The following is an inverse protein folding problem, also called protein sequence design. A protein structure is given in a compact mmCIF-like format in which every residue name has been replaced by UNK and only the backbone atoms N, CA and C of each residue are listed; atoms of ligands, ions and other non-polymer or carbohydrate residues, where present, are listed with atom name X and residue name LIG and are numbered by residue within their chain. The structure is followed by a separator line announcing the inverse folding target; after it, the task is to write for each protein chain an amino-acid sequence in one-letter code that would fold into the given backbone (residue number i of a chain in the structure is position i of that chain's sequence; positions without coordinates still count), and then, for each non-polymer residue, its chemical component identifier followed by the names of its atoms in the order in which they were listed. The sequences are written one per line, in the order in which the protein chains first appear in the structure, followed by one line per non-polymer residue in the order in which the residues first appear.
data_IF_161896430830
#
_entry.id   IF_161896430830
#
_cell.length_a   1.000
_cell.length_b   1.000
_cell.length_c   1.000
_cell.angle_alpha   90.00
_cell.angle_beta   90.00
_cell.angle_gamma   90.00
#
_symmetry.space_group_name_H-M   'P 1'
#
loop_
_entity.id
_entity.type
_entity.pdbx_description
1 polymer ?
#
# COMPACT_ATOMS: atom_id res chain seq x y z
N UNK A 1 12.98 -2.03 -37.76
CA UNK A 1 13.53 -1.88 -36.15
C UNK A 1 12.55 -2.92 -35.70
N UNK A 2 12.75 -4.28 -34.87
CA UNK A 2 11.87 -5.00 -34.10
C UNK A 2 11.30 -4.13 -33.07
N UNK A 3 10.05 -3.92 -33.48
CA UNK A 3 9.28 -3.51 -32.32
C UNK A 3 9.13 -3.75 -30.69
N UNK A 4 9.57 -4.86 -30.81
CA UNK A 4 9.64 -5.37 -29.45
C UNK A 4 11.08 -4.91 -28.22
N UNK A 5 11.53 -3.60 -29.36
CA UNK A 5 12.66 -2.99 -28.52
C UNK A 5 12.39 -1.72 -27.51
N UNK A 6 11.54 -1.16 -27.80
CA UNK A 6 10.35 0.04 -26.89
C UNK A 6 9.93 -0.55 -25.77
N UNK A 7 10.02 -0.23 -24.77
CA UNK A 7 9.62 -0.77 -23.09
C UNK A 7 8.71 0.59 -23.10
N UNK A 8 7.65 0.85 -22.45
CA UNK A 8 6.49 1.86 -21.60
C UNK A 8 6.16 1.17 -20.86
N UNK A 9 6.31 2.29 -20.00
CA UNK A 9 5.27 1.99 -18.49
C UNK A 9 3.93 2.68 -19.01
N UNK A 10 2.85 1.86 -18.67
CA UNK A 10 1.10 2.85 -18.84
C UNK A 10 1.37 3.50 -16.91
N UNK A 11 1.63 5.02 -17.23
CA UNK A 11 1.37 5.93 -16.41
C UNK A 11 0.22 6.49 -15.76
N UNK A 12 -0.13 6.68 -14.66
CA UNK A 12 -1.09 7.18 -14.17
C UNK A 12 -0.91 7.29 -12.68
N UNK A 13 -1.58 8.49 -11.75
CA UNK A 13 -0.83 9.01 -10.91
C UNK A 13 -0.83 8.08 -9.38
N UNK A 14 -1.85 6.90 -9.73
CA UNK A 14 -1.82 6.05 -8.60
C UNK A 14 -1.00 4.68 -8.65
N UNK A 15 -0.10 4.65 -9.81
CA UNK A 15 0.64 3.19 -9.87
C UNK A 15 2.23 3.98 -9.80
N UNK A 16 2.15 5.84 -9.44
CA UNK A 16 3.62 6.16 -9.51
C UNK A 16 4.57 5.39 -8.35
N UNK A 17 4.43 4.76 -7.85
CA UNK A 17 5.01 3.97 -6.58
C UNK A 17 5.69 3.06 -7.09
N UNK A 18 4.89 2.07 -8.11
CA UNK A 18 5.50 0.83 -8.93
C UNK A 18 6.56 1.45 -9.72
N UNK A 19 6.15 2.02 -10.30
CA UNK A 19 7.04 3.10 -11.59
C UNK A 19 8.24 3.25 -11.42
N UNK A 20 8.56 4.26 -9.98
CA UNK A 20 9.66 4.62 -8.95
C UNK A 20 10.87 3.47 -8.99
N UNK A 21 9.64 2.44 -8.35
CA UNK A 21 10.89 1.27 -8.04
C UNK A 21 11.26 0.14 -9.60
N UNK A 22 10.61 0.37 -10.25
CA UNK A 22 10.51 -1.16 -11.34
C UNK A 22 11.22 -0.21 -12.67
N UNK A 23 10.40 0.66 -13.15
CA UNK A 23 11.13 1.64 -14.34
C UNK A 23 13.32 2.09 -14.42
N UNK A 24 13.58 1.95 -13.12
CA UNK A 24 15.34 2.11 -13.06
C UNK A 24 15.79 0.98 -13.33
N UNK A 25 15.08 -0.43 -12.92
CA UNK A 25 15.54 -1.71 -13.30
C UNK A 25 15.43 -2.25 -14.78
N UNK A 26 15.10 -1.22 -15.86
CA UNK A 26 14.87 -1.87 -17.34
C UNK A 26 15.37 -0.51 -18.29
N UNK A 27 16.42 -0.96 -19.02
CA UNK A 27 17.58 -0.05 -19.63
C UNK A 27 16.40 0.43 -20.54
N UNK A 28 16.36 1.62 -20.99
CA UNK A 28 15.13 2.55 -21.99
C UNK A 28 13.91 2.17 -21.97
N UNK A 29 13.58 1.90 -21.10
CA UNK A 29 12.63 2.51 -20.95
C UNK A 29 11.63 3.78 -20.45
N UNK A 30 10.42 4.29 -20.98
CA UNK A 30 9.49 5.33 -20.87
C UNK A 30 8.50 5.05 -20.44
N UNK A 31 7.69 6.37 -20.02
CA UNK A 31 6.28 6.62 -19.30
C UNK A 31 5.45 6.92 -20.50
N UNK A 32 4.14 6.22 -20.45
CA UNK A 32 3.13 6.44 -21.39
C UNK A 32 2.08 6.82 -20.68
N UNK A 33 1.12 7.97 -21.32
CA UNK A 33 -0.30 7.86 -20.58
C UNK A 33 -1.36 7.28 -21.38
N UNK A 34 -1.33 6.49 -22.72
CA UNK A 34 -1.96 5.64 -23.47
C UNK A 34 -1.34 4.23 -24.20
N UNK A 35 -1.52 3.42 -24.32
CA UNK A 35 -0.79 2.28 -25.15
C UNK A 35 -0.58 2.90 -26.50
N UNK A 36 0.56 1.98 -26.40
CA UNK A 36 1.25 1.93 -27.40
C UNK A 36 2.34 1.37 -28.49
N UNK A 37 2.67 0.59 -29.21
CA UNK A 37 3.52 0.05 -30.13
C UNK A 37 4.67 -0.50 -29.23
N UNK A 38 4.93 -1.67 -28.81
CA UNK A 38 6.13 -2.32 -28.54
C UNK A 38 5.75 -3.28 -26.96
N UNK A 39 6.24 -2.92 -25.68
CA UNK A 39 6.14 -3.93 -24.39
C UNK A 39 5.54 -2.75 -23.62
N UNK A 40 3.81 -3.72 -23.24
CA UNK A 40 3.11 -2.17 -22.36
C UNK A 40 3.46 -2.83 -21.17
N UNK A 41 3.85 -2.04 -19.77
CA UNK A 41 4.04 -2.32 -18.27
C UNK A 41 2.85 -1.66 -18.08
N UNK A 42 2.04 -2.45 -17.22
CA UNK A 42 0.96 -1.57 -16.08
C UNK A 42 0.59 -2.48 -14.78
N UNK A 43 0.95 -1.59 -13.84
CA UNK A 43 0.38 -1.93 -12.37
C UNK A 43 -0.50 -1.18 -11.90
N UNK A 44 -1.44 -2.05 -11.13
CA UNK A 44 -2.49 -1.71 -11.02
C UNK A 44 -3.03 -2.46 -9.58
N UNK A 45 -4.44 -1.89 -8.98
CA UNK A 45 -4.94 -2.23 -8.09
C UNK A 45 -6.12 -2.61 -8.07
N UNK A 46 -7.10 -3.04 -7.85
CA UNK A 46 -8.95 -3.55 -8.22
C UNK A 46 -9.54 -2.23 -8.68
N UNK A 47 -9.32 -1.17 -7.99
CA UNK A 47 -10.32 -0.17 -8.41
C UNK A 47 -9.97 -0.06 -9.85
N UNK A 48 -9.40 -0.17 -10.28
CA UNK A 48 -8.44 0.31 -11.72
C UNK A 48 -9.10 -1.03 -12.62
N UNK A 49 -8.78 -2.02 -12.17
CA UNK A 49 -9.02 -2.96 -13.14
C UNK A 49 -10.15 -2.94 -14.13
N UNK A 50 -11.25 -2.70 -13.89
CA UNK A 50 -12.00 -2.03 -14.88
C UNK A 50 -12.06 -1.59 -16.10
N UNK A 51 -11.53 -0.32 -15.66
CA UNK A 51 -10.82 0.71 -16.56
C UNK A 51 -9.70 0.52 -17.29
N UNK A 52 -8.88 -0.52 -17.30
CA UNK A 52 -7.72 -0.54 -17.69
C UNK A 52 -7.77 -2.20 -18.37
N UNK A 53 -8.60 -3.05 -18.00
CA UNK A 53 -9.27 -3.86 -19.08
C UNK A 53 -9.41 -3.34 -20.44
N UNK A 54 -10.76 -2.52 -20.10
CA UNK A 54 -11.25 -1.92 -21.52
C UNK A 54 -10.19 -0.99 -22.39
N UNK A 55 -9.31 -0.61 -21.67
CA UNK A 55 -8.30 0.41 -22.48
C UNK A 55 -7.55 -0.81 -23.23
N UNK A 56 -7.12 -1.49 -22.64
CA UNK A 56 -6.66 -2.48 -23.29
C UNK A 56 -6.99 -3.62 -24.40
N UNK A 57 -8.34 -3.96 -24.04
CA UNK A 57 -9.88 -4.76 -24.61
C UNK A 57 -9.75 -3.47 -26.53
N UNK A 58 -9.27 -2.21 -26.22
CA UNK A 58 -9.59 -1.21 -27.42
C UNK A 58 -8.28 -0.69 -27.77
N UNK A 59 -7.26 -1.42 -27.42
CA UNK A 59 -5.91 -0.89 -27.72
C UNK A 59 -5.27 -0.86 -29.09
N UNK A 60 -5.73 -1.63 -30.23
CA UNK A 60 -5.84 -1.37 -31.66
C UNK A 60 -3.96 -1.69 -31.75
N UNK A 61 -3.32 -1.77 -30.52
CA UNK A 61 -1.74 -1.75 -31.20
C UNK A 61 -0.95 -3.32 -30.87
N UNK A 62 -0.06 -3.40 -31.97
CA UNK A 62 0.61 -4.68 -31.67
C UNK A 62 2.01 -4.51 -30.65
N UNK A 63 1.16 -4.60 -29.35
CA UNK A 63 1.96 -4.85 -27.96
C UNK A 63 2.00 -5.69 -27.73
N UNK A 64 3.08 -6.09 -26.66
CA UNK A 64 2.90 -7.04 -25.58
C UNK A 64 2.56 -6.58 -24.23
N UNK A 65 1.20 -7.19 -23.73
CA UNK A 65 0.72 -6.62 -22.68
C UNK A 65 1.62 -7.10 -21.39
N UNK A 66 2.35 -6.58 -20.63
CA UNK A 66 2.40 -7.18 -19.03
C UNK A 66 1.72 -6.60 -18.12
N UNK A 67 1.10 -7.43 -17.01
CA UNK A 67 0.50 -6.87 -15.61
C UNK A 67 1.09 -7.07 -14.48
N UNK A 68 0.99 -6.26 -13.45
CA UNK A 68 1.29 -6.26 -12.50
C UNK A 68 0.86 -5.64 -11.29
N UNK A 69 1.09 -5.71 -9.92
CA UNK A 69 0.75 -5.17 -9.05
C UNK A 69 -0.43 -5.93 -8.21
N UNK A 70 -1.42 -5.89 -7.48
CA UNK A 70 -2.31 -6.32 -6.81
C UNK A 70 -3.28 -6.64 -7.25
N UNK A 71 -3.80 -6.14 -8.06
CA UNK A 71 -4.92 -6.95 -8.56
C UNK A 71 -4.54 -7.95 -9.52
N UNK A 72 -3.19 -7.86 -10.16
CA UNK A 72 -3.20 -8.93 -11.36
C UNK A 72 -2.48 -9.84 -10.38
N UNK A 73 -1.54 -9.88 -9.29
CA UNK A 73 -1.20 -10.57 -8.57
C UNK A 73 -2.50 -11.28 -7.89
N UNK A 74 -3.96 -11.28 -7.75
CA UNK A 74 -4.41 -11.52 -7.05
C UNK A 74 -5.86 -12.53 -7.95
N UNK A 75 -5.70 -11.93 -8.96
CA UNK A 75 -6.70 -12.43 -10.54
C UNK A 75 -6.01 -12.99 -11.40
N UNK A 76 -5.12 -13.15 -11.75
CA UNK A 76 -3.93 -13.64 -13.05
C UNK A 76 -5.12 -14.27 -13.87
N UNK A 77 -5.88 -14.77 -13.77
CA UNK A 77 -6.37 -15.85 -14.88
C UNK A 77 -7.40 -14.70 -15.24
N UNK A 78 -8.49 -13.90 -14.44
CA UNK A 78 -9.10 -12.64 -15.41
C UNK A 78 -8.15 -11.84 -16.28
N UNK A 79 -6.74 -11.63 -15.31
CA UNK A 79 -6.19 -10.50 -16.19
C UNK A 79 -5.52 -10.86 -17.51
N UNK A 80 -5.64 -12.45 -17.45
CA UNK A 80 -4.62 -12.91 -18.49
C UNK A 80 -5.78 -13.00 -19.98
N UNK A 81 -7.49 -12.54 -19.38
CA UNK A 81 -7.75 -12.42 -20.59
C UNK A 81 -7.82 -11.49 -21.45
N UNK A 82 -6.31 -10.60 -21.14
CA UNK A 82 -6.97 -8.93 -21.42
C UNK A 82 -5.19 -8.51 -21.73
N UNK A 83 -4.43 -9.66 -21.14
CA UNK A 83 -2.47 -9.30 -20.89
C UNK A 83 -2.29 -10.90 -21.41
N UNK A 84 -1.07 -10.46 -21.83
CA UNK A 84 -0.06 -11.72 -22.31
C UNK A 84 0.33 -12.23 -21.25
N UNK A 85 1.08 -11.87 -20.62
CA UNK A 85 1.47 -11.99 -18.86
C UNK A 85 1.58 -11.23 -17.82
N UNK A 86 1.56 -12.00 -17.02
CA UNK A 86 0.92 -11.75 -15.32
C UNK A 86 2.32 -11.60 -14.85
N UNK A 87 2.99 -10.56 -14.06
CA UNK A 87 3.88 -10.63 -12.58
C UNK A 87 3.23 -10.80 -11.66
N UNK A 88 3.61 -12.11 -10.98
CA UNK A 88 2.85 -12.13 -9.92
C UNK A 88 3.56 -11.90 -8.63
N UNK A 89 2.80 -10.72 -7.81
CA UNK A 89 3.57 -11.05 -6.34
C UNK A 89 5.01 -9.37 -6.67
N UNK A 90 6.00 -10.00 -5.90
CA UNK A 90 7.32 -8.51 -6.32
C UNK A 90 8.22 -8.55 -7.70
N UNK A 91 8.07 -7.63 -8.01
CA UNK A 91 8.29 -7.27 -9.54
C UNK A 91 9.57 -7.11 -9.97
N UNK A 92 10.40 -6.77 -8.78
CA UNK A 92 11.89 -6.05 -9.40
C UNK A 92 12.78 -7.55 -9.74
N UNK A 93 12.60 -8.50 -9.46
CA UNK A 93 13.46 -9.57 -10.13
C UNK A 93 12.87 -9.96 -11.53
N UNK A 94 11.68 -10.28 -11.20
CA UNK A 94 10.26 -11.03 -11.93
C UNK A 94 10.51 -10.46 -13.43
N UNK A 95 10.25 -9.10 -13.53
CA UNK A 95 10.10 -8.08 -14.52
C UNK A 95 10.95 -8.03 -15.54
N UNK A 96 12.03 -7.72 -15.07
CA UNK A 96 13.53 -7.66 -16.27
C UNK A 96 13.89 -8.58 -16.65
N UNK A 97 13.73 -10.20 -15.80
CA UNK A 97 13.65 -11.76 -16.54
C UNK A 97 13.19 -11.36 -17.51
N UNK A 98 11.39 -11.01 -17.37
CA UNK A 98 10.51 -11.77 -18.18
C UNK A 98 10.79 -10.81 -19.59
N UNK A 99 11.22 -9.29 -19.33
CA UNK A 99 11.53 -8.30 -20.44
C UNK A 99 12.73 -9.22 -21.65
N UNK A 100 13.45 -9.21 -20.77
CA UNK A 100 14.91 -9.95 -21.32
C UNK A 100 14.57 -11.23 -22.51
N UNK A 101 13.68 -12.57 -21.69
CA UNK A 101 13.16 -13.25 -21.93
C UNK A 101 12.20 -13.01 -23.40
N UNK A 102 11.80 -12.26 -23.18
CA UNK A 102 10.69 -11.53 -24.41
C UNK A 102 11.78 -10.85 -25.66
N UNK A 103 12.18 -9.96 -25.31
CA UNK A 103 13.39 -9.81 -26.19
C UNK A 103 13.94 -10.72 -27.03
N UNK A 104 14.40 -11.70 -26.66
CA UNK A 104 15.75 -12.47 -27.09
C UNK A 104 15.05 -13.78 -27.43
N UNK A 105 13.61 -13.93 -27.29
CA UNK A 105 12.59 -15.05 -27.70
C UNK A 105 13.25 -16.38 -27.01
N UNK A 106 13.69 -16.52 -25.77
CA UNK A 106 13.71 -17.20 -25.07
C UNK A 106 12.16 -18.36 -24.16
N UNK A 107 12.82 -18.94 -23.67
CA UNK A 107 11.76 -19.27 -22.74
C UNK A 107 11.13 -18.89 -21.61
N UNK A 108 9.87 -18.91 -22.00
CA UNK A 108 9.40 -18.28 -21.30
C UNK A 108 8.86 -18.64 -19.94
N UNK A 109 9.08 -20.29 -20.18
CA UNK A 109 8.53 -20.87 -18.76
C UNK A 109 9.94 -21.20 -17.94
N UNK A 110 10.96 -20.66 -17.87
CA UNK A 110 11.82 -20.18 -17.03
C UNK A 110 11.71 -19.33 -15.85
N UNK A 111 11.27 -18.19 -16.39
CA UNK A 111 10.96 -17.44 -15.61
C UNK A 111 9.99 -17.82 -14.74
N UNK A 112 10.50 -17.31 -13.44
CA UNK A 112 9.61 -17.39 -11.70
C UNK A 112 9.01 -16.29 -11.86
N UNK A 113 7.17 -16.65 -11.26
CA UNK A 113 6.77 -15.84 -11.00
C UNK A 113 5.41 -14.72 -11.39
N UNK A 114 5.68 -15.67 -12.45
CA UNK A 114 4.62 -15.13 -13.75
C UNK A 114 3.23 -16.40 -13.59
N UNK A 115 2.57 -15.72 -14.28
CA UNK A 115 0.99 -16.52 -15.44
C UNK A 115 1.12 -16.32 -16.75
N UNK A 116 1.14 -17.01 -17.35
CA UNK A 116 0.90 -16.88 -19.23
C UNK A 116 -0.21 -17.64 -20.08
N UNK A 117 -0.84 -17.78 -20.87
CA UNK A 117 -1.13 -18.98 -21.79
C UNK A 117 -0.40 -19.21 -23.13
N UNK A 118 -0.65 -20.60 -22.81
CA UNK A 118 0.92 -21.49 -23.85
C UNK A 118 -0.08 -21.53 -25.19
N UNK A 119 0.78 -22.62 -25.74
CA UNK A 119 0.01 -22.33 -26.96
C UNK A 119 -1.23 -22.63 -27.27
N UNK A 120 -1.76 -23.69 -26.52
CA UNK A 120 -3.18 -24.29 -26.13
C UNK A 120 -4.09 -23.59 -25.45
N UNK A 121 -3.86 -22.40 -25.26
CA UNK A 121 -4.88 -21.17 -24.60
C UNK A 121 -4.87 -21.27 -22.77
N UNK A 122 -4.22 -22.63 -22.64
CA UNK A 122 -3.93 -22.99 -21.38
C UNK A 122 -3.13 -22.17 -20.42
N UNK A 123 -3.78 -21.95 -19.56
CA UNK A 123 -3.22 -20.85 -18.11
C UNK A 123 -1.90 -21.43 -17.37
N UNK A 124 -1.00 -21.18 -17.57
CA UNK A 124 0.28 -21.54 -16.97
C UNK A 124 1.08 -20.82 -15.66
N UNK A 125 0.69 -20.90 -14.78
CA UNK A 125 1.93 -20.80 -13.64
C UNK A 125 3.46 -21.32 -13.29
N UNK A 126 4.15 -20.66 -13.43
CA UNK A 126 5.66 -21.03 -13.56
C UNK A 126 5.46 -21.10 -11.55
N UNK A 127 6.94 -21.29 -11.28
CA UNK A 127 7.32 -21.41 -9.55
C UNK A 127 7.35 -20.18 -9.10
N UNK A 128 6.99 -19.96 -7.98
CA UNK A 128 6.81 -18.72 -6.98
C UNK A 128 8.35 -18.40 -7.08
N UNK A 129 8.34 -17.19 -6.97
CA UNK A 129 9.51 -16.61 -6.92
C UNK A 129 9.97 -16.32 -4.67
N UNK A 130 10.89 -16.08 -4.26
CA UNK A 130 11.57 -15.59 -3.10
C UNK A 130 11.26 -14.33 -3.23
N UNK A 131 10.88 -13.77 -1.92
CA UNK A 131 10.95 -12.39 -1.41
C UNK A 131 12.20 -12.01 -1.45
N UNK A 132 12.40 -10.95 -2.27
CA UNK A 132 13.67 -9.87 -2.66
C UNK A 132 13.93 -9.34 -1.37
N UNK A 133 15.40 -9.33 -1.12
CA UNK A 133 16.04 -8.25 -0.33
C UNK A 133 15.66 -6.81 -0.78
N UNK A 134 15.31 -5.88 -0.05
CA UNK A 134 14.86 -4.59 -0.11
C UNK A 134 16.02 -3.76 -0.71
N UNK A 135 17.42 -4.40 0.02
CA UNK A 135 18.50 -3.12 -0.42
C UNK A 135 18.88 -3.40 -2.16
N UNK A 136 18.95 -4.45 -2.39
CA UNK A 136 19.01 -4.67 -3.46
C UNK A 136 18.73 -4.01 -4.36
N UNK A 137 17.26 -3.10 -4.27
CA UNK A 137 17.11 -2.57 -5.57
C UNK A 137 15.98 -1.19 -5.22
N UNK A 138 16.53 0.04 -5.87
CA UNK A 138 16.15 1.55 -5.55
C UNK A 138 14.94 1.68 -5.01
N UNK A 139 14.32 2.13 -4.25
CA UNK A 139 13.04 2.80 -3.97
C UNK A 139 12.56 4.09 -4.82
N UNK A 140 13.42 4.30 -5.33
CA UNK A 140 13.32 5.36 -6.90
C UNK A 140 14.37 5.94 -7.74
N UNK A 141 14.46 6.19 -8.80
CA UNK A 141 15.63 6.88 -9.08
C UNK A 141 15.35 8.41 -9.02
N UNK A 142 16.10 9.08 -8.58
CA UNK A 142 16.35 10.34 -8.70
C UNK A 142 16.11 11.28 -10.12
N UNK A 143 16.84 10.48 -11.22
CA UNK A 143 16.65 11.27 -12.47
C UNK A 143 15.52 11.13 -13.40
N UNK A 144 14.64 10.20 -12.49
CA UNK A 144 13.53 9.52 -13.36
C UNK A 144 12.02 10.22 -12.72
N UNK A 145 12.03 9.99 -11.09
CA UNK A 145 11.08 10.11 -10.00
C UNK A 145 11.33 9.93 -9.11
N UNK A 146 10.91 11.19 -8.46
CA UNK A 146 11.01 11.47 -6.68
C UNK A 146 10.04 10.51 -6.01
N UNK A 147 10.12 9.86 -4.90
CA UNK A 147 9.07 9.06 -4.39
C UNK A 147 9.46 9.12 -2.69
N UNK A 148 8.47 8.69 -1.90
CA UNK A 148 8.63 7.93 -0.66
C UNK A 148 9.44 7.28 -0.50
N UNK A 149 10.14 7.28 0.55
CA UNK A 149 11.36 5.67 0.69
C UNK A 149 10.79 4.65 1.14
N UNK A 150 10.24 3.88 0.72
CA UNK A 150 9.43 1.95 1.17
C UNK A 150 10.79 1.94 2.49
N UNK A 151 10.61 1.71 3.52
CA UNK A 151 11.29 1.80 4.99
C UNK A 151 11.15 0.08 5.11
N UNK A 152 9.79 -0.21 4.95
CA UNK A 152 9.55 -1.73 5.43
C UNK A 152 8.26 -2.29 4.37
N UNK A 153 8.25 -3.30 4.02
CA UNK A 153 7.53 -4.27 3.60
C UNK A 153 7.48 -5.69 4.04
N UNK A 154 6.02 -6.48 4.11
CA UNK A 154 5.63 -7.48 4.42
C UNK A 154 4.78 -7.12 5.98
N UNK A 155 3.71 -8.12 6.32
CA UNK A 155 2.94 -7.79 7.56
C UNK A 155 2.60 -8.79 8.59
N UNK A 156 3.01 -8.74 9.51
CA UNK A 156 2.36 -10.31 10.32
C UNK A 156 0.94 -10.72 10.41
N UNK A 157 0.19 -9.43 10.53
CA UNK A 157 -0.86 -9.51 10.93
C UNK A 157 -2.04 -9.99 9.59
N UNK A 158 -2.88 -10.99 9.87
CA UNK A 158 -3.70 -11.09 9.03
C UNK A 158 -5.07 -10.46 8.70
N UNK A 159 -5.25 -9.25 8.83
CA UNK A 159 -5.81 -8.82 9.19
C UNK A 159 -6.95 -9.38 7.83
N UNK A 160 -8.45 -9.46 8.03
CA UNK A 160 -9.32 -10.24 7.01
C UNK A 160 -9.79 -9.39 5.80
N UNK A 161 -9.61 -8.05 5.76
CA UNK A 161 -9.41 -7.11 4.69
C UNK A 161 -8.54 -6.78 3.97
N UNK A 162 -7.02 -7.24 4.51
CA UNK A 162 -5.91 -6.41 4.10
C UNK A 162 -5.05 -7.39 3.19
N UNK A 163 -4.75 -7.01 2.22
CA UNK A 163 -3.82 -7.38 0.72
C UNK A 163 -2.48 -7.88 1.02
N UNK A 164 -1.58 -6.75 2.48
CA UNK A 164 -0.59 -6.79 2.48
C UNK A 164 0.27 -7.94 2.55
N UNK A 165 -0.59 -9.22 3.79
CA UNK A 165 0.37 -10.31 3.55
C UNK A 165 -0.13 -11.34 2.67
N UNK A 166 -0.45 -11.09 1.70
CA UNK A 166 -1.08 -12.14 0.34
C UNK A 166 -0.32 -11.83 -0.32
N UNK A 167 0.28 -10.03 -0.76
CA UNK A 167 1.21 -9.86 -2.00
C UNK A 167 2.54 -9.89 -1.05
N UNK A 168 3.03 -9.70 -0.29
CA UNK A 168 4.47 -9.06 0.66
C UNK A 168 4.63 -10.35 1.41
N UNK A 169 4.02 -11.34 1.90
CA UNK A 169 4.10 -12.31 3.18
C UNK A 169 4.15 -11.73 4.28
N UNK A 170 4.22 -12.59 5.59
CA UNK A 170 4.16 -12.09 7.05
C UNK A 170 5.11 -12.09 7.46
N UNK A 171 6.19 -12.03 6.89
CA UNK A 171 7.29 -11.35 7.30
C UNK A 171 7.92 -9.74 6.92
N UNK A 172 8.28 -9.07 7.76
CA UNK A 172 8.66 -7.90 8.38
C UNK A 172 10.10 -7.62 7.41
N UNK A 173 10.16 -7.50 6.43
CA UNK A 173 11.68 -7.17 5.65
C UNK A 173 11.98 -5.08 6.09
N UNK A 174 13.19 -4.94 6.04
CA UNK A 174 13.74 -3.62 6.40
C UNK A 174 14.82 -3.03 5.40
N UNK A 175 14.70 -2.23 4.97
CA UNK A 175 15.69 -1.60 3.91
C UNK A 175 16.56 -0.63 5.22
N UNK A 176 17.89 -1.20 5.05
CA UNK A 176 18.96 -0.40 6.23
C UNK A 176 19.04 0.75 5.58
N UNK A 177 19.72 1.65 7.06
CA UNK A 177 19.70 2.78 7.48
C UNK A 177 20.45 3.35 6.33
N UNK A 178 21.71 2.70 5.89
CA UNK A 178 22.38 2.88 4.73
C UNK A 178 21.92 3.72 3.47
N UNK A 179 20.76 2.36 2.85
CA UNK A 179 20.11 2.66 1.81
C UNK A 179 19.34 3.93 2.10
N UNK A 180 18.34 3.69 3.36
CA UNK A 180 17.84 4.72 3.26
C UNK A 180 18.44 6.25 3.41
N UNK A 181 19.48 6.62 3.71
CA UNK A 181 20.25 7.47 3.83
C UNK A 181 20.80 7.98 2.47
N UNK A 182 21.20 7.06 2.01
CA UNK A 182 21.60 7.27 0.79
C UNK A 182 20.52 7.84 -0.25
N UNK A 183 19.19 8.16 -0.10
CA UNK A 183 18.20 8.15 -1.13
C UNK A 183 17.45 9.74 -0.30
N UNK A 184 17.59 9.35 0.57
CA UNK A 184 16.51 10.54 2.06
C UNK A 184 17.42 11.98 1.28
N UNK A 185 18.63 12.05 0.87
CA UNK A 185 19.60 12.81 0.32
C UNK A 185 18.80 13.64 -1.00
N UNK A 186 17.90 12.35 -1.52
CA UNK A 186 17.26 13.72 -2.93
C UNK A 186 16.16 14.57 -2.52
N UNK A 187 15.76 14.21 -1.23
CA UNK A 187 14.38 14.49 -1.07
C UNK A 187 14.51 15.97 -0.26
N UNK A 188 13.79 16.95 -0.36
CA UNK A 188 13.23 18.00 0.36
C UNK A 188 12.56 17.68 1.79
N UNK A 189 11.37 17.05 1.80
CA UNK A 189 11.06 16.34 2.81
C UNK A 189 10.92 14.69 2.75
N UNK A 190 11.53 13.93 3.73
CA UNK A 190 11.92 12.48 3.59
C UNK A 190 10.86 12.20 4.61
N UNK A 191 10.09 11.40 3.32
CA UNK A 191 8.72 10.62 4.08
C UNK A 191 8.81 8.80 3.64
N UNK A 192 7.93 7.99 4.32
CA UNK A 192 8.18 6.58 3.98
C UNK A 192 6.82 6.45 3.74
N UNK A 193 7.37 4.94 2.87
CA UNK A 193 5.88 3.94 3.07
C UNK A 193 6.34 3.07 4.09
N UNK A 194 5.94 2.43 4.52
CA UNK A 194 5.63 1.56 5.43
C UNK A 194 3.63 1.08 5.73
N UNK A 195 4.15 -0.69 6.30
CA UNK A 195 2.68 -1.06 6.61
C UNK A 195 2.44 -0.69 8.14
N UNK A 196 3.25 -0.58 9.27
CA UNK A 196 3.61 0.30 10.46
C UNK A 196 5.03 0.92 10.81
N UNK A 197 4.83 2.41 10.78
CA UNK A 197 6.14 2.75 10.66
C UNK A 197 7.03 2.75 11.68
N UNK A 198 6.52 2.41 12.89
CA UNK A 198 6.73 2.05 14.36
C UNK A 198 7.29 1.18 14.81
N UNK A 199 6.66 0.26 13.65
CA UNK A 199 7.71 -1.38 13.16
C UNK A 199 8.85 -0.91 12.92
N UNK A 200 9.28 0.12 12.77
CA UNK A 200 10.71 -0.29 11.59
C UNK A 200 11.95 -0.96 11.99
N UNK A 201 12.39 -2.06 11.64
CA UNK A 201 13.68 -2.99 12.31
C UNK A 201 12.80 -4.35 13.53
N UNK A 202 11.90 -4.26 13.13
CA UNK A 202 11.10 -5.01 14.31
C UNK A 202 10.72 -6.54 13.32
N UNK A 203 10.04 -7.48 14.32
CA UNK A 203 8.98 -8.15 13.93
C UNK A 203 8.02 -7.73 13.19
N UNK A 204 7.29 -6.60 13.72
CA UNK A 204 6.40 -6.08 13.56
C UNK A 204 4.78 -6.49 14.96
N UNK A 205 5.62 -6.93 15.65
CA UNK A 205 4.72 -7.39 16.75
C UNK A 205 5.36 -6.22 18.10
N UNK A 206 6.76 -6.33 18.55
CA UNK A 206 7.38 -5.82 19.61
C UNK A 206 8.02 -4.79 18.66
N UNK A 207 7.91 -3.56 19.37
CA UNK A 207 8.41 -2.27 18.79
C UNK A 207 10.16 -2.45 19.15
N UNK A 208 10.89 -1.81 18.23
CA UNK A 208 12.55 -1.88 18.50
C UNK A 208 12.96 -0.29 18.52
N UNK A 209 12.68 0.46 19.98
CA UNK A 209 12.71 1.79 19.81
C UNK A 209 14.17 1.67 19.45
N UNK A 210 15.20 1.19 19.91
CA UNK A 210 16.48 1.89 19.38
C UNK A 210 16.67 1.50 17.67
N UNK A 211 15.84 1.35 17.14
CA UNK A 211 16.29 0.87 15.68
C UNK A 211 15.85 2.23 14.78
N UNK A 212 14.39 2.70 15.69
CA UNK A 212 13.50 3.85 15.19
C UNK A 212 14.66 5.00 15.54
N UNK A 213 15.17 5.33 16.87
CA UNK A 213 16.33 6.22 17.06
C UNK A 213 17.37 6.26 16.33
N UNK A 214 17.69 5.25 15.63
CA UNK A 214 18.73 5.00 15.15
C UNK A 214 18.45 5.55 13.79
N UNK A 215 17.42 5.40 13.27
CA UNK A 215 17.04 5.51 11.62
C UNK A 215 16.65 7.16 11.39
N UNK A 216 15.83 7.58 12.95
CA UNK A 216 15.57 9.33 12.94
C UNK A 216 17.05 9.94 13.21
N UNK A 217 17.94 9.97 14.17
CA UNK A 217 19.58 10.33 14.28
C UNK A 217 20.51 10.55 12.90
N UNK A 218 20.20 9.11 12.03
CA UNK A 218 20.85 8.88 11.05
C UNK A 218 20.50 9.90 9.86
N UNK A 219 19.27 10.33 9.62
CA UNK A 219 18.43 11.44 8.96
C UNK A 219 18.79 12.71 8.61
N UNK A 220 19.33 13.22 10.43
CA UNK A 220 19.43 15.18 10.36
C UNK A 220 20.91 15.17 9.69
N UNK A 221 20.44 16.76 9.05
CA UNK A 221 19.40 17.36 9.81
C UNK A 221 18.10 17.50 8.95
N UNK A 222 18.07 16.17 8.02
CA UNK A 222 16.79 16.24 7.17
C UNK A 222 15.17 16.46 7.62
N UNK A 223 14.22 17.05 7.01
CA UNK A 223 13.54 17.51 7.28
C UNK A 223 12.52 16.03 7.28
N UNK A 224 11.93 15.11 8.42
CA UNK A 224 11.79 13.72 8.47
C UNK A 224 9.99 14.23 8.28
N UNK A 225 8.91 13.08 7.91
CA UNK A 225 7.95 13.14 8.35
C UNK A 225 7.79 11.70 8.66
N UNK A 226 7.36 11.14 10.04
CA UNK A 226 7.31 9.54 10.10
C UNK A 226 6.53 9.02 10.88
N UNK A 227 5.49 8.18 11.13
CA UNK A 227 4.23 7.68 11.61
C UNK A 227 3.01 8.60 11.13
N UNK A 228 3.12 9.24 9.75
CA UNK A 228 2.02 10.06 9.14
C UNK A 228 1.83 9.36 7.89
N UNK A 229 0.88 10.16 7.18
CA UNK A 229 0.88 9.60 5.49
C UNK A 229 1.71 9.59 4.57
N UNK A 230 2.03 8.74 3.60
CA UNK A 230 2.05 7.04 4.03
C UNK A 230 2.45 6.18 4.71
N UNK A 231 3.06 6.45 5.98
CA UNK A 231 3.73 5.56 6.26
C UNK A 231 2.78 5.65 8.02
N UNK A 232 1.80 5.28 7.85
CA UNK A 232 0.51 5.02 9.09
C UNK A 232 0.86 4.16 10.41
N UNK A 233 0.73 4.04 11.46
CA UNK A 233 0.76 3.27 12.25
C UNK A 233 0.00 2.75 12.78
N UNK A 234 -0.16 1.33 13.51
CA UNK A 234 -0.74 1.01 14.59
C UNK A 234 -1.06 1.51 15.97
N UNK A 235 -2.55 1.73 16.42
CA UNK A 235 -2.43 2.19 18.27
C UNK A 235 -1.59 1.62 18.67
N UNK A 236 -1.58 0.64 18.83
CA UNK A 236 -1.10 -0.32 20.24
C UNK A 236 1.06 -0.11 19.99
N UNK A 237 1.49 0.23 18.98
CA UNK A 237 2.72 1.08 18.60
C UNK A 237 2.90 2.34 19.64
N UNK A 238 1.81 2.86 19.98
CA UNK A 238 2.18 4.51 20.07
C UNK A 238 2.16 4.89 21.63
N UNK A 239 3.74 5.02 21.68
CA UNK A 239 4.27 5.08 23.44
C UNK A 239 4.54 6.61 23.06
N UNK A 240 5.23 6.83 24.69
CA UNK A 240 5.79 8.18 24.71
C UNK A 240 7.15 8.06 24.40
N UNK A 241 7.76 7.01 24.49
CA UNK A 241 9.08 7.26 24.56
C UNK A 241 9.28 7.03 22.18
N UNK A 242 8.41 6.38 21.72
CA UNK A 242 8.45 7.00 20.57
C UNK A 242 8.01 8.39 19.87
N UNK A 243 6.75 8.74 20.57
CA UNK A 243 6.32 9.83 20.51
C UNK A 243 7.50 11.34 20.97
N UNK A 244 8.47 10.58 22.05
CA UNK A 244 9.58 11.61 22.11
C UNK A 244 10.53 12.19 21.15
N UNK A 245 10.65 10.97 20.38
CA UNK A 245 12.12 10.47 19.48
C UNK A 245 11.06 11.55 17.86
N UNK A 246 10.00 11.13 17.68
CA UNK A 246 9.18 12.30 16.73
C UNK A 246 9.27 13.46 16.98
N UNK A 247 9.14 13.78 17.89
CA UNK A 247 9.20 15.26 18.43
C UNK A 247 10.50 15.69 18.49
N UNK A 248 11.42 15.20 19.25
CA UNK A 248 12.96 15.27 18.89
C UNK A 248 13.30 15.74 17.33
N UNK A 249 12.86 15.19 16.86
CA UNK A 249 13.78 13.93 15.50
C UNK A 249 13.35 14.61 13.64
N UNK A 250 11.65 14.82 14.16
CA UNK A 250 10.75 15.25 12.78
C UNK A 250 9.79 16.53 12.62
N UNK A 251 8.87 16.81 11.79
CA UNK A 251 8.51 17.98 11.54
C UNK A 251 7.06 17.28 11.46
N UNK A 252 7.10 16.66 12.29
CA UNK A 252 5.14 16.19 12.40
C UNK A 252 4.19 17.19 12.89
N UNK A 253 3.04 17.34 12.63
CA UNK A 253 1.94 17.95 13.37
C UNK A 253 0.97 17.24 13.62
N UNK A 254 1.10 15.92 13.28
CA UNK A 254 -0.16 14.64 12.94
C UNK A 254 0.42 13.57 13.04
N UNK A 255 -0.06 12.71 13.84
CA UNK A 255 0.24 10.82 13.75
C UNK A 255 -1.01 10.60 13.19
N UNK A 256 -1.33 9.38 12.21
CA UNK A 256 -1.74 8.87 11.28
C UNK A 256 -1.95 7.07 11.56
N UNK A 257 -2.83 7.13 12.59
CA UNK A 257 -3.16 5.83 13.01
C UNK A 257 -4.06 4.96 12.26
N UNK A 258 -4.24 3.60 12.30
CA UNK A 258 -5.21 2.63 11.67
C UNK A 258 -6.12 1.70 12.30
N UNK A 259 -7.33 2.89 13.19
CA UNK A 259 -8.05 1.91 14.03
C UNK A 259 -9.29 1.38 13.69
N UNK A 260 -9.40 1.41 12.53
CA UNK A 260 -10.58 -0.12 11.49
C UNK A 260 -12.02 0.55 11.99
N UNK A 261 -12.29 0.36 13.58
CA UNK A 261 -13.60 0.22 14.07
C UNK A 261 -13.24 0.73 15.31
N UNK A 262 -14.55 1.35 15.92
CA UNK A 262 -14.88 1.67 17.66
C UNK A 262 -15.55 0.11 18.27
N UNK A 263 -16.00 -0.51 17.47
CA UNK A 263 -16.50 -1.70 17.52
C UNK A 263 -15.37 -2.90 18.02
N UNK A 264 -15.33 -2.87 19.51
CA UNK A 264 -14.18 -4.66 19.71
C UNK A 264 -14.88 -5.71 19.23
N UNK A 265 -15.93 -5.84 19.15
CA UNK A 265 -16.20 -7.10 18.86
C UNK A 265 -15.97 -7.34 17.03
N UNK A 266 -16.26 -6.09 16.65
CA UNK A 266 -15.94 -6.03 14.84
C UNK A 266 -14.36 -5.85 14.45
N UNK A 267 -13.28 -5.57 15.89
CA UNK A 267 -12.05 -5.77 15.93
C UNK A 267 -11.16 -7.12 15.57
N UNK A 268 -12.24 -7.23 16.32
CA UNK A 268 -11.95 -9.19 16.52
C UNK A 268 -11.61 -9.73 15.08
N UNK A 269 -13.73 -9.62 14.73
CA UNK A 269 -14.34 -10.64 14.04
C UNK A 269 -12.98 -10.45 12.78
N UNK A 270 -12.36 -9.20 12.52
CA UNK A 270 -11.80 -8.92 11.38
C UNK A 270 -10.11 -8.74 11.86
N UNK A 271 -9.67 -9.26 12.81
CA UNK A 271 -8.47 -10.11 13.23
C UNK A 271 -7.48 -9.21 13.26
N UNK A 272 -7.87 -7.95 13.87
CA UNK A 272 -7.32 -7.03 13.79
C UNK A 272 -6.09 -6.46 14.90
N UNK A 273 -5.87 -7.41 15.95
CA UNK A 273 -5.11 -7.82 17.19
C UNK A 273 -4.93 -6.19 18.22
N UNK A 274 -5.80 -5.28 17.63
CA UNK A 274 -5.83 -4.23 18.95
C UNK A 274 -6.98 -3.56 19.26
N UNK A 275 -7.63 -3.18 20.62
CA UNK A 275 -7.94 -2.71 21.14
C UNK A 275 -8.62 -1.73 20.73
N UNK A 276 -10.03 -1.31 21.09
CA UNK A 276 -10.23 0.18 21.10
C UNK A 276 -9.22 0.86 22.00
N UNK A 277 -9.87 0.53 23.16
CA UNK A 277 -8.90 1.10 24.15
C UNK A 277 -7.33 1.40 23.78
N UNK A 278 -6.86 0.74 22.86
CA UNK A 278 -5.49 1.01 22.31
C UNK A 278 -5.71 2.32 21.29
N UNK A 279 -6.65 2.27 20.96
CA UNK A 279 -7.11 3.50 20.05
C UNK A 279 -7.11 4.98 20.62
N UNK A 280 -8.08 4.88 22.33
CA UNK A 280 -8.34 5.69 22.86
C UNK A 280 -6.59 6.36 23.26
N UNK A 281 -6.30 5.37 24.42
CA UNK A 281 -4.55 5.13 24.74
C UNK A 281 -3.48 6.34 23.62
N UNK A 282 -3.47 5.78 22.56
CA UNK A 282 -3.01 6.35 21.30
C UNK A 282 -3.15 7.53 20.92
N UNK A 283 -4.43 7.75 20.69
CA UNK A 283 -5.40 9.14 20.47
C UNK A 283 -4.62 10.26 21.62
N UNK A 284 -4.62 9.88 23.21
CA UNK A 284 -4.63 10.40 24.36
C UNK A 284 -3.00 11.02 24.17
N UNK A 285 -2.12 10.55 23.86
CA UNK A 285 -0.67 10.15 23.67
C UNK A 285 -0.16 11.09 22.98
N UNK A 286 -0.90 10.74 21.65
CA UNK A 286 -0.20 11.77 20.44
C UNK A 286 -0.89 13.13 20.79
N UNK A 287 -2.17 13.63 21.84
CA UNK A 287 -2.44 14.66 22.17
C UNK A 287 -1.53 15.30 23.40
N UNK A 288 -1.00 14.32 24.10
CA UNK A 288 -0.11 14.78 24.93
C UNK A 288 1.33 15.05 24.47
N UNK A 289 2.07 14.68 23.59
CA UNK A 289 2.88 15.08 23.32
C UNK A 289 3.24 16.36 22.07
N UNK A 290 1.54 16.93 21.55
CA UNK A 290 1.15 17.78 21.12
C UNK A 290 1.39 17.51 19.51
N UNK A 291 0.84 16.22 19.22
CA UNK A 291 0.66 15.79 17.77
C UNK A 291 -1.30 15.87 17.61
N UNK A 292 -2.02 16.17 16.40
CA UNK A 292 -2.95 16.22 16.28
C UNK A 292 -3.28 14.69 15.63
N UNK A 293 -4.00 13.48 15.96
CA UNK A 293 -4.21 12.00 15.79
C UNK A 293 -5.16 12.44 14.51
N UNK A 294 -4.55 11.19 13.77
CA UNK A 294 -5.63 11.25 12.56
C UNK A 294 -5.41 9.73 12.75
N UNK A 295 -7.18 9.36 12.98
CA UNK A 295 -7.67 8.14 13.28
C UNK A 295 -8.42 7.37 12.09
N UNK A 296 -7.82 6.24 11.12
CA UNK A 296 -8.56 5.64 10.01
C UNK A 296 -9.66 4.64 10.63
N UNK A 297 -11.10 5.01 9.59
CA UNK A 297 -12.31 4.25 10.11
C UNK A 297 -12.30 3.50 9.22
N UNK A 298 -13.12 1.95 8.95
CA UNK A 298 -13.45 1.12 7.54
C UNK A 298 -15.00 1.46 7.69
N UNK A 299 -15.57 2.16 6.93
CA UNK A 299 -17.10 1.91 7.78
C UNK A 299 -17.73 0.45 6.37
N UNK A 300 -18.52 -0.52 6.57
CA UNK A 300 -19.64 -1.69 5.58
C UNK A 300 -18.34 -2.77 5.58
N UNK A 301 -17.90 -2.95 6.79
CA UNK A 301 -16.64 -4.18 7.01
C UNK A 301 -18.04 -5.17 6.88
N UNK A 302 -17.99 -6.68 6.43
CA UNK A 302 -18.81 -7.92 6.53
C UNK A 302 -18.94 -8.10 7.67
N UNK A 303 -20.10 -8.31 7.81
CA UNK A 303 -20.76 -8.84 9.39
C UNK A 303 -20.74 -7.13 10.46
N UNK A 304 -20.79 -6.13 9.45
CA UNK A 304 -20.58 -4.78 10.78
C UNK A 304 -22.16 -4.51 10.76
N UNK A 305 -22.42 -4.42 12.13
CA UNK A 305 -24.18 -4.09 12.35
C UNK A 305 -24.22 -2.94 12.73
N UNK A 306 -25.21 -2.38 12.59
CA UNK A 306 -25.60 -1.02 13.04
C UNK A 306 -25.46 -0.29 14.59
N UNK A 307 -25.14 -1.13 15.49
CA UNK A 307 -24.75 -1.15 17.23
C UNK A 307 -23.22 -1.03 16.88
N UNK A 308 -22.13 -2.10 16.04
CA UNK A 308 -20.89 -1.68 15.69
C UNK A 308 -20.84 0.08 15.12
N UNK A 309 -21.49 0.08 14.24
CA UNK A 309 -21.40 1.62 13.48
C UNK A 309 -21.55 2.95 14.70
N UNK A 310 -22.67 2.11 15.95
CA UNK A 310 -23.12 3.57 16.74
C UNK A 310 -21.84 3.27 18.04
N UNK A 311 -21.07 2.32 17.84
CA UNK A 311 -19.87 2.39 19.02
C UNK A 311 -18.93 2.80 17.97
N UNK A 312 -18.56 3.15 17.23
CA UNK A 312 -17.73 3.79 16.11
C UNK A 312 -17.74 4.80 16.28
N UNK A 313 -18.98 5.82 16.02
CA UNK A 313 -19.62 6.92 16.09
C UNK A 313 -19.14 7.42 17.20
N UNK A 314 -19.21 6.95 18.95
CA UNK A 314 -18.95 7.78 19.85
C UNK A 314 -17.46 7.45 19.92
N UNK A 315 -16.64 6.98 19.70
CA UNK A 315 -15.18 6.96 19.31
C UNK A 315 -15.10 8.29 18.68
N UNK A 316 -15.52 8.39 17.56
CA UNK A 316 -15.02 9.49 16.44
C UNK A 316 -15.51 10.71 17.07
N UNK A 317 -17.04 10.52 18.02
CA UNK A 317 -17.17 11.73 18.74
C UNK A 317 -16.41 12.24 19.48
N UNK A 318 -15.90 11.46 20.27
CA UNK A 318 -14.74 11.81 21.71
C UNK A 318 -13.79 12.14 20.83
N UNK A 319 -12.89 11.53 19.76
CA UNK A 319 -11.86 11.43 18.79
C UNK A 319 -11.49 13.26 18.62
N UNK A 320 -13.02 13.77 17.73
CA UNK A 320 -13.11 14.90 16.97
C UNK A 320 -12.96 15.98 18.43
N UNK A 321 -14.08 15.91 19.51
CA UNK A 321 -13.90 16.56 20.33
C UNK A 321 -12.91 16.72 21.17
N UNK A 322 -11.98 16.22 21.32
CA UNK A 322 -10.63 15.91 21.85
C UNK A 322 -9.69 17.10 20.70
N UNK A 323 -9.70 17.14 19.48
CA UNK A 323 -9.21 18.33 18.45
C UNK A 323 -8.83 17.37 17.54
N UNK A 324 -8.27 15.73 17.56
CA UNK A 324 -8.61 14.68 16.34
C UNK A 324 -9.27 15.24 14.74
N UNK A 325 -8.81 14.25 14.11
CA UNK A 325 -9.41 14.15 13.28
C UNK A 325 -9.60 12.85 12.35
N UNK A 326 -10.40 12.53 11.65
CA UNK A 326 -10.53 11.45 11.15
C UNK A 326 -10.01 10.91 9.56
N UNK A 327 -9.85 9.65 9.10
CA UNK A 327 -9.38 9.36 7.77
C UNK A 327 -10.66 8.32 7.82
N UNK A 328 -11.69 8.21 6.42
CA UNK A 328 -12.80 7.36 6.54
C UNK A 328 -12.60 6.67 5.48
N UNK A 329 -12.75 5.37 5.21
CA UNK A 329 -12.74 4.11 4.05
C UNK A 329 -14.45 3.48 4.41
N UNK A 330 -14.81 3.85 2.93
CA UNK A 330 -16.08 2.43 2.83
C UNK A 330 -15.50 0.85 2.39
N UNK A 331 -15.55 -0.19 2.98
CA UNK A 331 -14.87 -1.07 2.52
C UNK A 331 -15.47 -1.44 0.76
N UNK A 332 -14.35 -2.23 0.67
CA UNK A 332 -14.22 -2.92 -0.73
C UNK A 332 -13.54 -4.03 -0.66
N UNK A 333 -14.27 -5.00 -1.25
CA UNK A 333 -13.71 -6.51 -1.27
C UNK A 333 -12.84 -6.35 -2.07
N UNK A 334 -11.41 -6.62 -1.46
CA UNK A 334 -9.93 -7.01 -2.36
C UNK A 334 -9.59 -8.37 -2.65
N UNK A 335 -9.86 -8.90 -3.89
CA UNK A 335 -9.18 -10.35 -4.44
C UNK A 335 -7.36 -10.65 -3.79
N UNK A 336 -8.13 -12.05 -2.96
CA UNK A 336 -6.82 -12.62 -1.96
C UNK A 336 -6.93 -12.71 -0.82
N UNK A 337 -7.72 -11.89 -0.52
CA UNK A 337 -8.24 -11.72 1.09
C UNK A 337 -9.24 -12.36 1.49
N UNK A 338 -9.29 -12.59 2.99
CA UNK A 338 -10.77 -13.62 3.76
C UNK A 338 -12.20 -12.63 3.26
N UNK A 339 -12.10 -11.59 2.98
CA UNK A 339 -13.38 -10.79 2.36
C UNK A 339 -13.59 -10.69 1.19
N UNK A 340 -12.62 -10.87 0.03
CA UNK A 340 -12.88 -11.00 -1.55
C UNK A 340 -13.95 -10.90 -1.80
N UNK A 341 -15.03 -12.24 -0.88
CA UNK A 341 -16.31 -12.52 -1.59
C UNK A 341 -17.16 -12.21 -1.08
N UNK A 342 -17.16 -11.21 0.18
CA UNK A 342 -18.04 -10.56 0.96
C UNK A 342 -18.61 -9.39 0.51
N UNK A 343 -20.27 -8.91 0.86
CA UNK A 343 -21.29 -7.77 0.57
C UNK A 343 -20.73 -6.83 1.69
N UNK A 344 -19.98 -5.39 1.37
CA UNK A 344 -19.88 -4.41 2.25
C UNK A 344 -20.97 -4.35 3.15
N UNK A 345 -21.28 -4.41 4.68
CA UNK A 345 -22.48 -3.72 4.84
C UNK A 345 -23.19 -2.39 4.96
N UNK A 346 -24.30 -2.42 4.74
CA UNK A 346 -24.90 -0.90 4.83
C UNK A 346 -24.75 -0.22 5.55
N UNK A 347 -24.44 1.46 5.28
CA UNK A 347 -24.47 2.28 6.27
C UNK A 347 -25.63 2.68 7.22
N UNK A 348 -25.70 2.53 8.27
CA UNK A 348 -26.73 3.48 9.03
C UNK A 348 -26.80 5.15 8.75
N UNK A 349 -27.96 5.73 8.73
CA UNK A 349 -28.59 7.00 8.70
C UNK A 349 -27.56 8.17 9.61
N UNK A 350 -27.12 7.15 10.74
CA UNK A 350 -26.54 7.72 11.69
C UNK A 350 -25.31 8.20 11.45
N UNK A 351 -24.60 7.30 10.80
CA UNK A 351 -23.34 7.32 10.09
C UNK A 351 -23.74 8.44 8.69
N UNK A 352 -24.38 8.42 8.15
CA UNK A 352 -24.25 9.45 7.11
C UNK A 352 -24.49 10.85 7.17
N UNK A 353 -25.66 10.82 8.10
CA UNK A 353 -25.31 12.18 8.88
C UNK A 353 -24.57 12.49 9.93
N UNK A 354 -23.58 12.24 10.60
CA UNK A 354 -22.46 12.02 11.57
C UNK A 354 -21.50 12.80 10.68
N UNK A 355 -21.18 11.57 9.33
CA UNK A 355 -19.71 11.66 8.66
C UNK A 355 -20.11 12.94 8.06
N UNK A 356 -21.09 13.29 7.44
CA UNK A 356 -21.62 14.59 6.55
C UNK A 356 -21.15 15.98 7.82
N UNK A 357 -21.69 15.83 8.79
CA UNK A 357 -21.69 17.08 9.58
C UNK A 357 -20.02 17.14 9.87
N UNK A 358 -19.31 16.22 9.85
CA UNK A 358 -17.70 16.04 10.48
C UNK A 358 -17.22 16.41 9.17
N UNK A 359 -17.46 16.18 7.66
CA UNK A 359 -16.77 16.52 6.51
C UNK A 359 -17.00 18.07 6.42
N UNK A 360 -18.40 18.48 6.86
CA UNK A 360 -18.61 20.27 6.70
C UNK A 360 -17.69 20.97 7.42
N UNK A 361 -17.29 20.10 8.64
CA UNK A 361 -16.06 20.80 9.76
C UNK A 361 -15.14 21.03 9.17
N UNK A 362 -14.48 20.14 8.42
CA UNK A 362 -13.26 19.62 7.99
C UNK A 362 -12.33 18.94 8.85
N UNK A 363 -13.46 17.93 9.60
CA UNK A 363 -12.55 17.07 10.70
C UNK A 363 -12.84 15.74 10.38
N UNK A 364 -13.30 15.77 9.27
CA UNK A 364 -12.75 14.25 8.14
C UNK A 364 -12.44 14.15 6.94
N UNK A 365 -12.06 13.57 6.30
CA UNK A 365 -11.37 13.22 5.11
C UNK A 365 -11.50 11.58 4.51
N UNK A 366 -11.45 11.67 3.25
CA UNK A 366 -11.40 10.22 2.73
C UNK A 366 -12.91 10.14 2.00
N UNK A 367 -13.43 8.68 1.83
CA UNK A 367 -14.79 8.33 1.27
C UNK A 367 -15.32 7.56 2.27
N UNK A 368 -16.39 7.56 2.94
CA UNK A 368 -17.02 6.72 3.92
C UNK A 368 -18.15 5.97 3.68
N UNK A 369 -18.79 6.50 2.07
CA UNK A 369 -19.88 5.87 1.53
C UNK A 369 -19.52 5.58 -0.38
N UNK A 370 -21.06 4.51 -0.30
CA UNK A 370 -20.78 4.10 -2.11
C UNK A 370 -20.72 5.32 -2.61
N UNK A 371 -21.12 6.41 -2.58
CA UNK A 371 -21.40 7.19 -3.26
C UNK A 371 -20.66 8.27 -3.44
#
# INVERSE_FOLDING_TARGET
MNKTNQINFRYFKKNMQSIAVLMPLILRSDTKEKPCDGIMIYSFATQQAPSIFREVAKAGTRSVFIAGGPHPSARPEETLRFFDYVVIGEGEETLPELIDVIQNKGDISSVKGIAYKNETDNIVFTEKRSQVNLDNYPPFDPEIMLNTIEITRGCPFNCTYCSTPQLFGCNMRHRSIDVILKYSKFLKDIRFTSPNAFAYGSDGIHPRIEKIESLLRALQPGRIFFGTFPSEVRPEFINDRILELVSKYCQNSTISMGGQSGSQRLLESIKRKHTVEDIILGTEKCLEHGFTPIVDFIFGLPGETEADQLETLKVIKWLTGKGGNVHSHYFMPLPGTEFENLTPAPLSKEVEKMMGKLALKGKTTGVWSKD
#
